data_IF_583080872073
#
_entry.id   IF_583080872073
#
_cell.length_a   1.000
_cell.length_b   1.000
_cell.length_c   1.000
_cell.angle_alpha   90.00
_cell.angle_beta   90.00
_cell.angle_gamma   90.00
#
_symmetry.space_group_name_H-M   'P 1'
#
loop_
_entity.id
_entity.type
_entity.pdbx_description
1 polymer ?
#
# COMPACT_ATOMS: atom_id res chain seq x y z
N UNK A 1 -5.30 20.32 -20.75
CA UNK A 1 -6.33 20.98 -19.56
C UNK A 1 -6.40 19.46 -18.71
N UNK A 2 -5.87 19.75 -17.64
CA UNK A 2 -5.79 18.16 -16.51
C UNK A 2 -7.52 17.74 -16.57
N UNK A 3 -7.31 16.06 -17.26
CA UNK A 3 -8.88 15.85 -16.88
C UNK A 3 -9.10 15.64 -15.46
N UNK A 4 -10.00 16.02 -14.95
CA UNK A 4 -11.02 15.74 -13.55
C UNK A 4 -10.66 14.77 -13.22
N UNK A 5 -10.30 13.96 -12.00
CA UNK A 5 -9.35 13.26 -11.36
C UNK A 5 -10.33 12.64 -10.91
N UNK A 6 -10.83 11.68 -9.93
CA UNK A 6 -11.86 10.88 -8.75
C UNK A 6 -10.66 9.82 -7.98
N UNK A 7 -10.29 10.45 -6.87
CA UNK A 7 -9.69 9.52 -5.83
C UNK A 7 -10.32 8.34 -5.21
N UNK A 8 -10.34 7.10 -5.63
CA UNK A 8 -10.83 5.74 -4.61
C UNK A 8 -10.60 5.68 -2.96
N UNK A 9 -11.84 5.73 -2.22
CA UNK A 9 -11.26 5.02 -0.58
C UNK A 9 -10.54 3.93 -0.54
N UNK A 10 -9.26 4.34 0.43
CA UNK A 10 -8.57 3.21 1.02
C UNK A 10 -8.76 1.64 0.69
N UNK A 11 -10.24 1.38 1.15
CA UNK A 11 -10.87 0.43 1.27
C UNK A 11 -11.01 -0.33 0.23
N UNK A 12 -11.82 -0.06 -0.73
CA UNK A 12 -12.10 0.18 -2.34
C UNK A 12 -10.67 0.08 -3.28
N UNK A 13 -9.39 0.86 -3.24
CA UNK A 13 -8.57 0.75 -3.66
C UNK A 13 -7.73 -0.75 -3.82
N UNK A 14 -7.44 -0.97 -2.22
CA UNK A 14 -7.53 -2.17 -1.70
C UNK A 14 -7.89 -3.44 -2.60
N UNK A 15 -9.19 -3.15 -1.86
CA UNK A 15 -9.92 -4.33 -2.71
C UNK A 15 -9.52 -4.55 -4.30
N UNK A 16 -9.53 -3.41 -5.38
CA UNK A 16 -9.17 -3.77 -6.58
C UNK A 16 -7.85 -4.23 -6.72
N UNK A 17 -6.51 -3.68 -6.06
CA UNK A 17 -5.16 -4.19 -6.37
C UNK A 17 -5.48 -5.73 -5.80
N UNK A 18 -5.64 -6.05 -4.66
CA UNK A 18 -6.01 -7.67 -4.16
C UNK A 18 -6.94 -8.50 -5.23
N UNK A 19 -8.02 -8.06 -5.64
CA UNK A 19 -8.42 -8.83 -6.85
C UNK A 19 -7.60 -9.19 -7.95
N UNK A 20 -6.12 -8.68 -7.97
CA UNK A 20 -5.15 -9.00 -9.25
C UNK A 20 -4.13 -9.50 -8.20
N UNK A 21 -4.20 -10.41 -7.23
CA UNK A 21 -3.52 -10.69 -6.00
C UNK A 21 -2.19 -10.10 -5.40
N UNK A 22 -2.31 -8.77 -5.66
CA UNK A 22 -1.79 -7.59 -4.66
C UNK A 22 -2.26 -8.21 -2.76
N UNK A 23 -0.85 -8.76 -2.08
CA UNK A 23 -1.49 -8.62 -0.90
C UNK A 23 -1.50 -7.65 -0.36
N UNK A 24 -2.67 -7.42 0.76
CA UNK A 24 -3.10 -6.44 1.21
C UNK A 24 -3.24 -6.60 2.94
N UNK A 25 -3.54 -6.05 3.40
CA UNK A 25 -3.51 -6.66 5.66
C UNK A 25 -5.20 -6.88 5.06
N UNK A 26 -5.45 -7.94 6.49
CA UNK A 26 -6.73 -8.46 6.40
C UNK A 26 -7.52 -7.18 7.13
N UNK A 27 -8.55 -7.28 6.95
CA UNK A 27 -9.18 -5.99 7.81
C UNK A 27 -10.92 -5.79 7.32
N UNK A 28 -11.63 -5.17 7.75
CA UNK A 28 -12.74 -4.35 7.81
C UNK A 28 -13.11 -2.69 7.94
N UNK A 29 -13.87 -1.91 7.04
CA UNK A 29 -14.56 -0.55 6.85
C UNK A 29 -15.60 -1.09 7.95
N UNK A 30 -15.40 0.05 8.80
CA UNK A 30 -16.31 0.22 9.73
C UNK A 30 -17.14 2.00 9.96
N UNK A 31 -18.12 1.98 10.19
CA UNK A 31 -18.84 2.78 10.29
C UNK A 31 -19.72 3.13 11.49
N UNK A 32 -19.35 2.39 12.52
CA UNK A 32 -19.87 2.91 14.00
C UNK A 32 -18.69 2.24 14.99
N UNK A 33 -19.34 2.24 16.54
CA UNK A 33 -18.04 1.69 17.37
C UNK A 33 -19.00 0.39 17.54
N UNK A 34 -19.98 -0.05 17.42
CA UNK A 34 -20.73 -1.12 17.51
C UNK A 34 -20.49 -2.35 16.23
N UNK A 35 -20.05 -1.58 14.98
CA UNK A 35 -19.19 -2.54 14.14
C UNK A 35 -17.85 -3.21 14.52
N UNK A 36 -17.12 -2.29 15.69
CA UNK A 36 -15.54 -2.66 15.93
C UNK A 36 -15.78 -4.10 16.64
N UNK A 37 -16.59 -4.75 17.36
CA UNK A 37 -16.87 -5.77 17.94
C UNK A 37 -16.77 -6.93 16.76
N UNK A 38 -17.49 -6.66 15.78
CA UNK A 38 -17.21 -7.82 14.89
C UNK A 38 -15.67 -8.02 13.74
N UNK A 39 -15.21 -7.17 13.78
CA UNK A 39 -13.87 -6.93 13.40
C UNK A 39 -13.26 -7.07 14.41
N UNK A 40 -13.07 -6.91 15.29
CA UNK A 40 -11.76 -7.06 16.35
C UNK A 40 -12.19 -8.46 16.70
N UNK A 41 -13.13 -9.08 16.52
CA UNK A 41 -13.06 -10.87 16.61
C UNK A 41 -13.13 -11.54 15.31
N UNK A 42 -12.71 -11.10 14.50
CA UNK A 42 -12.34 -11.49 12.92
C UNK A 42 -10.66 -11.56 12.75
N UNK A 43 -10.33 -10.76 13.10
CA UNK A 43 -8.66 -9.74 13.36
C UNK A 43 -7.50 -10.48 14.14
N UNK A 44 -6.67 -10.32 13.83
CA UNK A 44 -5.61 -10.79 14.84
C UNK A 44 -4.54 -9.61 15.24
N UNK A 45 -4.87 -9.26 16.62
CA UNK A 45 -3.82 -8.02 17.29
C UNK A 45 -2.07 -8.32 17.07
N UNK A 46 -1.30 -7.14 16.95
CA UNK A 46 -2.10 -5.83 17.18
C UNK A 46 -3.04 -5.41 15.91
N UNK A 47 -3.60 -4.08 15.95
CA UNK A 47 -4.72 -3.73 15.05
C UNK A 47 -4.07 -2.30 14.60
N UNK A 48 -4.56 -1.87 13.13
CA UNK A 48 -4.47 -0.43 12.91
C UNK A 48 -5.73 -0.18 12.39
N UNK A 49 -6.08 1.09 12.98
CA UNK A 49 -7.11 1.82 12.54
C UNK A 49 -6.94 3.21 11.79
N UNK A 50 -7.63 3.11 10.86
CA UNK A 50 -7.08 4.14 9.66
C UNK A 50 -8.84 4.85 9.31
N UNK A 51 -8.31 6.66 9.21
CA UNK A 51 -9.61 7.12 8.54
C UNK A 51 -10.36 6.55 7.04
N UNK A 52 -11.52 6.13 6.41
CA UNK A 52 -11.13 6.16 5.28
C UNK A 52 -12.21 7.08 4.70
N UNK A 53 -11.84 8.09 4.33
CA UNK A 53 -12.29 9.25 3.66
C UNK A 53 -11.51 9.53 2.07
N UNK A 54 -12.04 9.80 0.81
CA UNK A 54 -11.58 9.97 -0.54
C UNK A 54 -10.90 10.63 -0.23
N UNK A 55 -11.15 12.20 -0.07
CA UNK A 55 -10.39 13.50 0.74
C UNK A 55 -8.78 13.27 1.17
N UNK A 56 -8.39 12.14 1.80
CA UNK A 56 -7.84 12.20 2.47
C UNK A 56 -6.23 11.19 2.06
N UNK A 57 -5.36 12.21 1.82
CA UNK A 57 -4.55 11.47 0.77
C UNK A 57 -3.23 11.32 1.74
N UNK A 58 -2.69 12.09 2.49
CA UNK A 58 -1.58 11.90 3.98
C UNK A 58 -2.26 12.03 5.15
N UNK A 59 -3.09 10.26 5.59
CA UNK A 59 -3.83 10.12 6.71
C UNK A 59 -2.47 10.02 8.18
N UNK A 60 -1.35 9.89 7.57
CA UNK A 60 -0.91 10.27 8.80
C UNK A 60 -0.69 11.31 9.55
N UNK A 61 -0.07 12.20 8.70
CA UNK A 61 0.24 13.74 9.15
C UNK A 61 -1.35 14.26 9.51
N UNK A 62 -2.13 13.77 9.37
CA UNK A 62 -3.96 14.77 9.59
C UNK A 62 -4.06 13.89 11.38
N UNK A 63 -2.90 13.07 11.48
CA UNK A 63 -3.71 12.19 13.18
C UNK A 63 -4.28 11.62 12.50
N UNK A 64 -4.91 10.48 11.47
CA UNK A 64 -5.96 9.98 11.42
C UNK A 64 -5.62 8.25 11.21
N UNK A 65 -4.71 8.21 11.65
CA UNK A 65 -3.94 6.71 12.03
C UNK A 65 -3.39 6.54 13.14
N UNK A 66 -4.11 5.23 13.98
CA UNK A 66 -3.19 4.42 14.86
C UNK A 66 -2.93 2.89 14.56
N UNK A 67 -1.80 3.38 14.94
CA UNK A 67 -1.18 1.97 14.68
C UNK A 67 -0.67 1.38 16.70
N UNK A 68 -0.59 -0.12 16.15
CA UNK A 68 -0.41 -1.26 17.38
C UNK A 68 -1.16 -1.13 18.91
N UNK A 69 -2.65 -1.22 18.21
CA UNK A 69 -3.48 -0.91 19.04
C UNK A 69 -3.59 -2.32 19.45
N UNK A 70 -3.49 -2.75 20.59
CA UNK A 70 -2.62 -3.90 21.30
C UNK A 70 -4.11 -4.98 22.01
N UNK A 71 -5.48 -4.60 22.51
CA UNK A 71 -6.56 -4.95 22.92
C UNK A 71 -8.01 -4.20 22.10
N UNK A 72 -9.31 -4.84 22.53
CA UNK A 72 -10.33 -4.36 22.35
C UNK A 72 -11.04 -2.72 22.88
N UNK A 73 -10.21 -2.93 24.39
CA UNK A 73 -10.46 -1.51 24.58
C UNK A 73 -9.82 0.15 24.00
N UNK A 74 -8.42 -0.44 23.89
CA UNK A 74 -7.76 0.61 22.92
C UNK A 74 -8.19 0.84 21.49
N UNK A 75 -8.37 -0.31 21.06
CA UNK A 75 -9.61 -0.03 19.68
C UNK A 75 -10.94 0.97 19.89
N UNK A 76 -11.91 0.23 20.90
CA UNK A 76 -12.94 1.74 21.10
C UNK A 76 -12.58 2.93 21.50
N UNK A 77 -11.57 2.89 22.10
CA UNK A 77 -10.70 4.52 22.48
C UNK A 77 -10.36 5.07 21.09
N UNK A 78 -9.73 4.15 20.39
CA UNK A 78 -8.91 5.42 19.47
C UNK A 78 -10.09 5.58 18.23
N UNK A 79 -10.90 4.41 18.06
CA UNK A 79 -12.17 4.60 16.70
C UNK A 79 -13.11 6.11 17.40
N UNK A 80 -13.30 5.95 18.53
CA UNK A 80 -14.02 7.04 18.93
C UNK A 80 -13.55 8.39 19.08
N UNK A 81 -12.17 8.38 19.29
CA UNK A 81 -11.46 9.47 18.37
C UNK A 81 -11.65 9.92 16.98
N UNK A 82 -11.31 9.21 16.38
CA UNK A 82 -11.18 8.89 14.55
C UNK A 82 -12.87 9.21 14.40
N UNK A 83 -13.71 8.86 14.45
CA UNK A 83 -15.50 8.67 14.39
C UNK A 83 -15.91 9.96 14.97
N UNK A 84 -15.22 10.80 15.20
CA UNK A 84 -15.58 12.35 15.72
C UNK A 84 -15.53 13.44 14.80
N UNK A 85 -14.49 12.94 13.96
CA UNK A 85 -14.10 13.19 12.90
C UNK A 85 -14.19 12.50 11.31
N UNK A 86 -14.23 11.78 11.47
CA UNK A 86 -14.32 10.73 10.25
C UNK A 86 -15.48 9.84 10.45
N UNK A 87 -16.48 9.46 8.77
CA UNK A 87 -17.60 8.99 8.90
C UNK A 87 -17.22 7.09 8.91
N UNK A 88 -15.91 7.14 8.50
CA UNK A 88 -15.65 5.14 8.22
C UNK A 88 -14.15 5.50 8.48
N UNK A 89 -14.00 4.57 9.51
CA UNK A 89 -12.53 4.13 9.59
C UNK A 89 -12.28 2.49 9.00
N UNK A 90 -11.41 1.93 8.68
CA UNK A 90 -10.81 1.06 8.35
C UNK A 90 -9.86 -0.05 9.57
N UNK A 91 -10.21 -1.04 10.26
CA UNK A 91 -9.52 -1.38 10.88
C UNK A 91 -8.81 -2.39 10.10
N UNK A 92 -7.43 -2.96 10.20
CA UNK A 92 -6.52 -3.82 9.62
C UNK A 92 -5.62 -4.75 11.09
N UNK A 93 -5.45 -5.36 10.34
CA UNK A 93 -4.43 -6.46 10.91
C UNK A 93 -2.79 -5.60 10.83
N UNK A 94 -1.81 -5.50 11.87
CA UNK A 94 -0.91 -4.65 12.16
C UNK A 94 0.27 -5.81 11.29
N UNK A 95 0.65 -5.67 10.55
CA UNK A 95 2.16 -6.47 9.55
C UNK A 95 3.63 -6.00 10.83
N UNK A 96 3.80 -6.39 11.20
CA UNK A 96 4.90 -6.44 12.71
C UNK A 96 6.38 -7.04 11.93
N UNK A 97 6.46 -7.66 11.01
CA UNK A 97 7.62 -8.42 10.51
C UNK A 97 8.32 -7.82 8.75
N UNK A 98 8.06 -6.69 8.96
CA UNK A 98 8.63 -6.26 7.88
C UNK A 98 10.49 -5.76 7.77
N UNK A 99 10.77 -6.31 6.59
CA UNK A 99 12.21 -6.18 6.37
C UNK A 99 12.02 -5.05 5.88
N UNK A 100 12.17 -4.57 5.04
CA UNK A 100 12.07 -3.17 4.16
C UNK A 100 11.06 -2.71 4.07
N UNK A 101 10.22 -1.34 4.09
CA UNK A 101 9.64 -0.62 3.33
C UNK A 101 10.05 -0.36 1.65
N UNK A 102 8.98 -0.69 0.87
CA UNK A 102 9.21 0.34 -0.93
C UNK A 102 8.02 1.17 -0.95
N UNK A 103 8.12 1.92 -1.80
CA UNK A 103 6.85 3.05 -2.67
C UNK A 103 7.29 1.93 -4.02
N UNK A 104 5.97 1.76 -4.08
CA UNK A 104 5.22 1.45 -5.93
C UNK A 104 4.29 2.71 -6.65
N UNK A 105 4.88 3.25 -7.64
CA UNK A 105 4.14 4.25 -8.00
C UNK A 105 3.93 4.18 -9.48
N UNK A 106 2.76 4.47 -10.00
CA UNK A 106 2.83 3.71 -11.44
C UNK A 106 1.75 5.24 -12.12
N UNK A 107 2.34 6.01 -13.30
CA UNK A 107 1.63 6.87 -13.40
C UNK A 107 1.69 6.97 -15.38
N UNK A 108 0.23 7.48 -15.94
CA UNK A 108 0.38 7.88 -17.18
C UNK A 108 1.30 8.85 -17.96
N UNK A 109 1.83 8.69 -19.22
CA UNK A 109 2.57 9.84 -19.54
C UNK A 109 1.46 9.64 -20.76
N UNK A 110 1.34 10.70 -21.92
CA UNK A 110 0.63 10.63 -23.04
C UNK A 110 0.92 10.05 -24.32
N UNK A 111 2.83 9.97 -24.22
CA UNK A 111 3.50 10.02 -25.24
C UNK A 111 3.98 8.25 -25.10
N UNK A 112 4.93 8.14 -24.23
CA UNK A 112 5.51 6.76 -23.36
C UNK A 112 4.70 6.00 -23.09
N UNK A 113 3.56 6.12 -22.52
CA UNK A 113 2.69 4.99 -21.76
C UNK A 113 2.58 4.87 -20.32
N UNK A 114 2.12 4.34 -19.62
CA UNK A 114 2.33 3.40 -18.45
C UNK A 114 3.78 3.44 -18.04
N UNK A 115 4.09 3.98 -17.12
CA UNK A 115 5.86 3.57 -16.46
C UNK A 115 4.92 3.59 -14.93
N UNK A 116 6.30 2.58 -14.26
CA UNK A 116 6.16 2.49 -12.89
C UNK A 116 7.40 2.80 -12.17
N UNK A 117 7.13 3.19 -10.96
CA UNK A 117 8.64 3.77 -10.13
C UNK A 117 8.24 2.74 -9.34
N UNK A 118 9.40 2.51 -8.56
CA UNK A 118 10.19 1.12 -7.28
C UNK A 118 11.02 2.21 -6.39
N UNK A 119 11.02 2.82 -5.20
CA UNK A 119 11.58 3.30 -4.66
C UNK A 119 11.86 2.53 -2.85
N UNK A 120 12.98 3.06 -1.94
CA UNK A 120 12.90 2.59 -0.80
C UNK A 120 11.75 3.47 -0.46
N UNK A 121 11.30 2.92 0.63
CA UNK A 121 10.20 4.05 1.44
C UNK A 121 10.33 4.01 3.39
N UNK A 122 9.93 4.60 3.91
CA UNK A 122 10.27 4.89 5.36
C UNK A 122 10.93 6.36 5.70
N UNK A 123 11.64 6.48 6.82
CA UNK A 123 12.07 7.45 6.83
C UNK A 123 13.43 7.66 5.87
N UNK A 124 13.91 6.62 5.32
CA UNK A 124 15.31 7.00 4.17
C UNK A 124 14.36 7.58 3.39
N UNK A 125 13.34 7.34 2.99
CA UNK A 125 13.07 7.52 1.24
C UNK A 125 13.27 8.49 0.77
N UNK A 126 12.96 9.79 1.16
CA UNK A 126 13.28 11.47 1.24
C UNK A 126 14.72 11.84 1.02
N UNK A 127 15.96 11.08 2.03
CA UNK A 127 17.25 11.39 1.63
C UNK A 127 17.55 10.92 0.92
N UNK A 128 17.35 9.56 0.67
CA UNK A 128 18.25 8.87 -0.61
C UNK A 128 18.15 9.07 -2.33
N UNK A 129 17.05 9.31 -2.47
CA UNK A 129 16.74 9.54 -3.72
C UNK A 129 16.70 8.03 -4.45
N UNK A 130 16.63 6.62 -3.60
CA UNK A 130 16.39 5.46 -4.72
C UNK A 130 15.83 5.29 -4.96
N UNK A 131 15.49 5.40 -5.96
CA UNK A 131 14.24 5.13 -6.64
C UNK A 131 14.73 4.75 -8.64
N UNK A 132 13.98 3.19 -8.97
CA UNK A 132 14.38 2.77 -10.39
C UNK A 132 12.73 2.99 -11.37
N UNK A 133 12.76 3.34 -12.68
CA UNK A 133 11.84 3.37 -12.98
C UNK A 133 11.27 2.96 -14.68
N UNK A 134 10.48 1.96 -14.94
CA UNK A 134 10.89 1.13 -16.01
C UNK A 134 9.24 1.50 -16.70
N UNK A 135 9.09 1.08 -18.14
CA UNK A 135 7.84 1.55 -18.66
C UNK A 135 6.81 0.40 -18.47
N UNK A 136 6.16 0.39 -18.80
CA UNK A 136 4.60 -1.05 -18.47
C UNK A 136 4.06 -0.90 -19.90
N UNK A 137 3.72 -2.28 -20.35
CA UNK A 137 4.39 -3.72 -19.69
C UNK A 137 6.25 -3.39 -19.71
N UNK A 138 6.23 -4.61 -18.73
CA UNK A 138 7.93 -4.62 -18.54
C UNK A 138 8.04 -6.02 -18.44
N UNK A 139 9.25 -6.55 -18.63
CA UNK A 139 9.51 -8.45 -17.99
C UNK A 139 9.64 -8.94 -17.20
N UNK A 140 9.96 -9.28 -16.50
CA UNK A 140 10.48 -10.02 -15.37
C UNK A 140 12.25 -9.81 -14.87
N UNK A 141 12.79 -10.10 -16.04
CA UNK A 141 14.19 -9.41 -15.85
C UNK A 141 14.44 -7.76 -15.68
N UNK A 142 13.58 -6.90 -16.26
CA UNK A 142 13.12 -6.37 -16.05
C UNK A 142 13.39 -5.10 -14.86
N UNK A 143 12.14 -5.83 -13.99
CA UNK A 143 11.79 -5.99 -12.60
C UNK A 143 12.90 -6.46 -12.03
N UNK A 144 13.68 -7.12 -11.62
CA UNK A 144 14.79 -8.02 -11.18
C UNK A 144 15.83 -7.09 -11.16
N UNK A 145 16.21 -6.56 -12.23
CA UNK A 145 16.84 -5.52 -12.73
C UNK A 145 16.67 -4.23 -11.51
N UNK A 146 15.39 -3.89 -11.75
CA UNK A 146 14.83 -2.53 -10.77
C UNK A 146 15.88 -2.89 -9.17
N UNK A 147 14.80 -4.35 -8.68
CA UNK A 147 14.85 -4.31 -7.82
C UNK A 147 16.26 -4.62 -7.23
N UNK A 148 17.25 -5.51 -7.95
CA UNK A 148 18.68 -5.61 -7.22
C UNK A 148 19.28 -3.78 -7.59
N UNK A 149 19.02 -3.41 -8.31
CA UNK A 149 19.71 -1.75 -8.46
C UNK A 149 19.73 -0.95 -7.10
N UNK A 150 18.91 -0.98 -6.62
CA UNK A 150 18.15 -0.05 -5.08
C UNK A 150 19.29 -0.52 -4.34
N UNK A 151 19.39 0.95 -4.10
CA UNK A 151 20.70 0.74 -2.64
C UNK A 151 20.11 0.14 -1.61
N UNK A 152 18.73 0.19 -0.99
CA UNK A 152 18.40 -0.63 -0.46
C UNK A 152 18.25 -2.35 -0.58
N UNK A 153 18.83 -2.74 -1.74
CA UNK A 153 18.91 -4.00 -1.78
C UNK A 153 19.72 -4.45 -1.41
N UNK A 154 21.08 -4.50 -0.36
CA UNK A 154 21.35 -5.30 0.81
C UNK A 154 20.70 -5.75 1.85
N UNK A 155 19.83 -5.02 1.93
CA UNK A 155 18.61 -5.40 2.93
C UNK A 155 17.70 -6.53 2.61
N UNK A 156 17.32 -6.40 1.74
CA UNK A 156 16.28 -7.75 0.73
C UNK A 156 17.34 -8.76 0.97
N UNK A 157 18.53 -8.86 1.10
CA UNK A 157 19.32 -10.37 1.45
C UNK A 157 20.05 -10.75 2.62
N UNK A 158 19.34 -10.12 3.59
CA UNK A 158 19.60 -9.96 5.14
C UNK A 158 20.90 -9.59 5.47
N UNK A 159 21.09 -8.99 6.42
CA UNK A 159 22.12 -7.97 6.91
C UNK A 159 22.68 -8.12 8.96
N UNK A 160 23.57 -8.71 8.68
CA UNK A 160 23.67 -8.90 10.12
C UNK A 160 23.22 -9.95 11.17
N UNK A 161 22.33 -10.49 10.55
CA UNK A 161 21.43 -11.54 11.39
C UNK A 161 20.36 -11.32 10.85
N UNK A 162 19.74 -10.42 10.47
CA UNK A 162 18.39 -10.23 9.83
C UNK A 162 17.71 -11.50 8.63
N UNK A 163 16.51 -11.61 9.68
CA UNK A 163 15.94 -13.05 7.66
C UNK A 163 15.86 -11.78 6.54
N UNK A 164 16.40 -12.28 5.59
CA UNK A 164 16.00 -12.17 3.87
C UNK A 164 13.98 -11.67 3.78
N UNK A 165 14.28 -10.58 2.78
CA UNK A 165 13.01 -10.48 2.24
C UNK A 165 12.56 -11.36 1.43
N UNK A 166 11.03 -11.06 1.16
CA UNK A 166 10.85 -12.09 -0.06
C UNK A 166 11.03 -11.71 -0.77
N UNK A 167 12.43 -11.49 -1.72
CA UNK A 167 11.99 -11.06 -3.54
C UNK A 167 11.31 -11.82 -4.74
N UNK A 168 11.43 -13.50 -4.30
CA UNK A 168 10.45 -13.99 -5.42
C UNK A 168 8.74 -13.54 -5.41
N UNK A 169 8.05 -13.05 -3.98
CA UNK A 169 6.93 -12.16 -3.70
C UNK A 169 7.23 -10.89 -4.08
N UNK A 170 7.80 -10.09 -4.00
CA UNK A 170 8.39 -8.73 -4.36
C UNK A 170 7.82 -9.08 -6.09
N UNK A 171 8.81 -9.54 -6.73
CA UNK A 171 8.92 -10.03 -8.11
C UNK A 171 7.27 -9.85 -8.41
N UNK A 172 6.57 -11.21 -8.10
CA UNK A 172 5.43 -11.38 -8.71
C UNK A 172 4.41 -10.71 -7.96
N UNK A 173 4.30 -9.77 -7.29
CA UNK A 173 3.81 -8.29 -6.81
C UNK A 173 3.65 -7.38 -7.89
N UNK A 174 5.16 -6.61 -8.16
CA UNK A 174 5.51 -5.78 -9.25
C UNK A 174 4.63 -6.41 -10.58
N UNK A 175 4.74 -7.67 -11.02
CA UNK A 175 4.18 -8.24 -12.01
C UNK A 175 2.41 -7.95 -11.84
N UNK A 176 1.90 -7.99 -10.95
CA UNK A 176 0.78 -8.40 -10.69
C UNK A 176 0.02 -6.54 -10.73
N UNK A 177 0.84 -5.90 -10.49
CA UNK A 177 0.31 -4.80 -10.39
C UNK A 177 0.52 -4.04 -11.59
N UNK A 178 1.62 -4.68 -12.79
CA UNK A 178 1.47 -4.33 -13.57
C UNK A 178 0.55 -5.06 -14.81
N UNK A 179 0.09 -5.69 -14.16
CA UNK A 179 -1.10 -6.76 -15.20
C UNK A 179 -2.48 -5.69 -14.80
N UNK A 180 -2.35 -5.55 -13.38
CA UNK A 180 -3.77 -4.64 -12.93
C UNK A 180 -3.40 -2.99 -13.83
N UNK A 181 -2.54 -2.68 -13.69
CA UNK A 181 -2.32 -0.72 -14.35
C UNK A 181 -2.52 -0.93 -15.83
N UNK A 182 -2.03 -2.50 -16.53
CA UNK A 182 -2.65 -2.16 -17.90
C UNK A 182 -4.13 -2.77 -18.79
N UNK A 183 -4.71 -3.56 -17.42
CA UNK A 183 -6.21 -3.69 -17.66
C UNK A 183 -6.90 -2.36 -17.50
N UNK A 184 -6.15 -1.38 -16.42
CA UNK A 184 -7.17 -0.21 -16.27
C UNK A 184 -6.75 1.24 -16.92
N UNK A 185 -5.59 0.71 -17.85
CA UNK A 185 -4.99 1.94 -18.50
C UNK A 185 -5.73 2.96 -19.08
N UNK A 186 -7.13 2.73 -19.47
CA UNK A 186 -7.91 3.93 -20.38
C UNK A 186 -8.17 4.40 -19.09
N UNK A 187 -8.66 4.19 -17.51
CA UNK A 187 -9.12 5.18 -16.68
C UNK A 187 -8.20 5.56 -16.01
N UNK A 188 -7.37 4.49 -15.18
CA UNK A 188 -6.26 4.68 -14.04
C UNK A 188 -5.21 5.76 -14.67
N UNK A 189 -5.28 7.08 -14.14
CA UNK A 189 -4.51 8.07 -14.01
C UNK A 189 -2.80 8.02 -13.11
N UNK A 190 -3.15 7.15 -11.79
CA UNK A 190 -2.38 7.06 -11.09
C UNK A 190 -2.81 5.77 -10.01
N UNK A 191 -1.37 5.36 -9.93
CA UNK A 191 -1.32 4.39 -8.33
C UNK A 191 -0.37 5.06 -7.83
N UNK A 192 -0.30 4.91 -6.44
CA UNK A 192 0.48 4.65 -5.26
C UNK A 192 0.46 3.85 -4.28
N UNK A 193 1.51 3.12 -4.45
CA UNK A 193 1.50 1.71 -3.25
C UNK A 193 2.48 2.25 -1.74
N UNK A 194 2.08 3.17 -0.86
CA UNK A 194 3.35 3.54 0.09
C UNK A 194 2.79 3.72 1.16
N UNK A 195 3.12 2.75 1.90
CA UNK A 195 4.34 1.69 1.86
C UNK A 195 3.51 0.37 1.25
N UNK A 196 4.98 -0.18 0.71
CA UNK A 196 4.48 -1.59 0.30
C UNK A 196 5.75 -2.20 0.98
N UNK A 197 5.07 -3.41 1.95
CA UNK A 197 5.90 -4.11 3.06
C UNK A 197 6.47 -5.38 2.51
N UNK A 198 7.90 -5.58 2.21
CA UNK A 198 8.65 -6.50 2.36
C UNK A 198 8.67 -7.57 3.77
N UNK A 199 8.47 -8.74 3.45
CA UNK A 199 8.93 -9.46 4.64
C UNK A 199 9.34 -10.66 4.79
N UNK A 200 9.69 -10.94 5.66
CA UNK A 200 10.80 -12.70 5.26
C UNK A 200 10.44 -13.43 4.39
N UNK A 201 11.50 -13.90 4.05
CA UNK A 201 11.40 -15.19 2.56
C UNK A 201 10.09 -16.03 2.95
N UNK A 202 8.92 -16.33 2.19
CA UNK A 202 8.15 -17.21 2.41
C UNK A 202 7.07 -16.52 3.44
N UNK A 203 6.89 -15.29 3.30
CA UNK A 203 5.91 -14.44 4.34
C UNK A 203 5.46 -13.22 3.21
N UNK A 204 5.96 -13.31 2.23
CA UNK A 204 5.37 -12.12 0.94
C UNK A 204 5.72 -10.71 0.96
N UNK A 205 4.70 -10.32 0.37
CA UNK A 205 4.60 -8.75 0.52
C UNK A 205 3.59 -8.24 0.69
N UNK A 206 3.25 -6.70 1.33
CA UNK A 206 1.81 -6.47 1.83
C UNK A 206 2.17 -4.87 1.55
N UNK A 207 0.99 -4.76 0.82
CA UNK A 207 0.09 -2.90 0.28
C UNK A 207 -0.28 -2.82 1.41
N UNK A 208 0.33 -2.12 2.25
CA UNK A 208 -0.56 -1.15 3.53
C UNK A 208 -1.43 0.02 3.76
N UNK A 209 -1.09 0.43 2.47
CA UNK A 209 -1.84 1.80 2.00
C UNK A 209 -1.77 1.61 0.44
N UNK A 210 -2.49 2.29 -0.56
CA UNK A 210 -2.87 2.31 -1.80
C UNK A 210 -3.89 3.76 -1.60
N UNK A 211 -3.22 3.89 -3.12
CA UNK A 211 -4.16 5.52 -3.60
C UNK A 211 -4.53 4.94 -4.91
N UNK A 212 -5.72 4.89 -5.33
CA UNK A 212 -6.07 4.93 -6.63
C UNK A 212 -6.38 6.47 -7.49
N UNK A 213 -6.26 7.27 -8.69
CA UNK A 213 -6.86 8.04 -9.19
C UNK A 213 -7.16 7.49 -10.81
N UNK A 214 -8.82 7.56 -10.83
CA UNK A 214 -9.20 7.10 -11.96
C UNK A 214 -9.73 8.74 -12.84
N UNK A 215 -9.62 9.20 -13.91
CA UNK A 215 -10.50 10.06 -14.99
C UNK A 215 -11.69 9.81 -15.06
N UNK A 216 -12.25 11.08 -14.41
CA UNK A 216 -13.68 11.02 -14.88
C UNK A 216 -14.12 11.00 -15.71
N UNK A 217 -15.37 9.72 -16.03
CA UNK A 217 -15.99 9.65 -17.15
C UNK A 217 -16.83 11.00 -17.57
N UNK A 218 -16.85 11.54 -18.58
CA UNK A 218 -17.51 12.74 -18.92
C UNK A 218 -18.65 12.44 -19.46
#
# INVERSE_FOLDING_TARGET
MEQPVENLAEAHAKLEIESFGVGVPRGERVASVDALKNAAESLTYPLVLKACDTALLHKSEAGAVMLGIGDFDELVAGATSLFARYPSLLVEEMITDTVCELIVGVRQDPVIGPWMMIGSGGIYAELMGDTRVTLLPSRDDEFATMISSLKIHPLLNGYRGSEAGDVPALLATLQRVADFVMEKRESLVELEINPLLVRPKGKGVCAVDAVLQYARAS
#
